data_IF_903377033327
#
_entry.id   IF_903377033327
#
_cell.length_a   1.000
_cell.length_b   1.000
_cell.length_c   1.000
_cell.angle_alpha   90.00
_cell.angle_beta   90.00
_cell.angle_gamma   90.00
#
_symmetry.space_group_name_H-M   'P 1'
#
loop_
_entity.id
_entity.type
_entity.pdbx_description
1 polymer ?
#
# COMPACT_ATOMS: atom_id res chain seq x y z
N UNK A 1 34.53 26.77 -1.14
CA UNK A 1 33.58 26.58 0.07
C UNK A 1 32.55 25.49 -0.21
N UNK A 2 32.75 24.17 0.41
CA UNK A 2 32.32 22.78 -0.05
C UNK A 2 31.04 22.84 1.07
N UNK A 3 29.91 22.28 -0.38
CA UNK A 3 28.44 21.76 -0.79
C UNK A 3 27.88 21.16 0.80
N UNK A 4 28.12 21.79 1.81
CA UNK A 4 27.10 21.17 2.88
C UNK A 4 25.45 20.83 2.65
N UNK A 5 25.37 21.61 1.45
CA UNK A 5 23.95 21.58 1.13
C UNK A 5 23.35 19.94 0.33
N UNK A 6 23.98 18.98 0.80
CA UNK A 6 23.27 17.72 -0.18
C UNK A 6 23.20 16.84 1.03
N UNK A 7 23.23 17.20 2.51
CA UNK A 7 22.95 16.36 3.51
C UNK A 7 21.50 16.46 4.65
N UNK A 8 20.70 17.28 4.28
CA UNK A 8 19.56 17.64 4.72
C UNK A 8 18.15 16.65 4.70
N UNK A 9 18.14 16.14 3.18
CA UNK A 9 17.03 15.71 2.61
C UNK A 9 16.25 14.06 2.64
N UNK A 10 17.38 13.46 2.83
CA UNK A 10 17.39 11.93 3.48
C UNK A 10 17.31 11.89 4.64
N UNK A 11 17.10 12.40 5.83
CA UNK A 11 16.83 12.30 6.95
C UNK A 11 15.77 12.40 7.19
N UNK A 12 14.87 13.22 6.64
CA UNK A 12 13.29 13.57 6.93
C UNK A 12 12.74 12.13 6.67
N UNK A 13 13.20 11.60 5.39
CA UNK A 13 12.58 10.49 4.69
C UNK A 13 12.25 9.36 5.86
N UNK A 14 13.16 8.93 6.44
CA UNK A 14 13.61 8.06 7.17
C UNK A 14 12.66 8.28 8.44
N UNK A 15 12.75 8.99 9.20
CA UNK A 15 11.86 9.18 10.29
C UNK A 15 10.47 9.07 10.20
N UNK A 16 9.53 9.78 9.05
CA UNK A 16 7.69 9.17 8.58
C UNK A 16 8.25 7.97 8.44
N UNK A 17 8.76 7.10 8.19
CA UNK A 17 8.79 5.59 7.57
C UNK A 17 9.23 4.74 9.36
N UNK A 18 9.46 5.39 10.20
CA UNK A 18 9.15 4.70 11.40
C UNK A 18 8.01 5.20 12.27
N UNK A 19 7.51 6.25 11.68
CA UNK A 19 5.79 6.33 12.78
C UNK A 19 4.79 5.27 11.75
N UNK A 20 4.59 4.93 10.50
CA UNK A 20 4.02 4.22 10.21
C UNK A 20 3.64 3.06 10.95
N UNK A 21 5.05 1.83 10.91
CA UNK A 21 4.83 0.79 11.61
C UNK A 21 4.54 0.44 12.99
N UNK A 22 4.73 1.87 13.84
CA UNK A 22 4.48 1.17 15.17
C UNK A 22 3.15 1.36 15.95
N UNK A 23 2.10 1.13 15.08
CA UNK A 23 0.43 0.74 15.29
C UNK A 23 -0.28 -0.23 15.29
N UNK A 24 0.73 -1.52 14.62
CA UNK A 24 -0.47 -2.57 14.04
C UNK A 24 -0.55 -3.63 15.55
N UNK A 25 -0.39 -3.19 16.44
CA UNK A 25 -0.56 -3.62 17.98
C UNK A 25 -2.43 -3.63 18.21
N UNK A 26 -3.51 -4.04 17.34
CA UNK A 26 -4.27 -4.46 18.05
C UNK A 26 -5.15 -5.35 17.26
N UNK A 27 -5.21 -6.21 17.99
CA UNK A 27 -6.40 -7.48 18.09
C UNK A 27 -7.28 -7.04 17.55
N UNK A 28 -8.00 -7.88 16.70
CA UNK A 28 -9.82 -7.89 16.41
C UNK A 28 -10.20 -8.76 14.57
N UNK A 29 -10.47 -10.10 14.66
CA UNK A 29 -11.55 -10.76 15.27
C UNK A 29 -12.82 -10.14 14.84
N UNK A 30 -12.71 -10.93 13.52
CA UNK A 30 -14.06 -10.51 13.00
C UNK A 30 -13.95 -11.39 11.68
N UNK A 31 -13.93 -12.67 11.18
CA UNK A 31 -14.69 -13.21 10.12
C UNK A 31 -15.98 -12.89 10.25
N UNK A 32 -17.13 -12.84 9.00
CA UNK A 32 -16.93 -13.13 7.74
C UNK A 32 -17.89 -12.38 6.68
N UNK A 33 -17.78 -11.14 5.86
CA UNK A 33 -18.43 -10.58 4.84
C UNK A 33 -17.55 -9.61 4.28
N UNK A 34 -16.31 -9.14 4.46
CA UNK A 34 -15.53 -8.24 3.67
C UNK A 34 -14.82 -8.72 2.59
N UNK A 35 -14.82 -10.60 2.22
CA UNK A 35 -13.64 -10.70 1.80
C UNK A 35 -14.21 -10.50 0.21
N UNK A 36 -15.14 -10.19 -0.03
CA UNK A 36 -15.89 -9.90 -1.79
C UNK A 36 -15.25 -8.47 -2.29
N UNK A 37 -15.64 -7.49 -1.16
CA UNK A 37 -15.01 -5.67 -1.34
C UNK A 37 -12.93 -6.40 -1.50
N UNK A 38 -12.70 -6.87 -0.35
CA UNK A 38 -11.38 -7.65 -0.53
C UNK A 38 -10.56 -7.83 -1.74
N UNK A 39 -11.58 -8.44 -1.86
CA UNK A 39 -10.78 -9.87 -3.25
C UNK A 39 -11.02 -9.02 -4.79
N UNK A 40 -11.88 -8.10 -4.85
CA UNK A 40 -12.31 -7.43 -6.16
C UNK A 40 -11.04 -6.41 -6.08
N UNK A 41 -10.58 -5.69 -4.93
CA UNK A 41 -9.89 -4.51 -5.00
C UNK A 41 -8.37 -4.98 -5.08
N UNK A 42 -8.07 -6.08 -4.61
CA UNK A 42 -6.77 -7.12 -4.84
C UNK A 42 -6.69 -7.22 -6.06
N UNK A 43 -7.91 -7.67 -7.11
CA UNK A 43 -7.77 -8.14 -8.30
C UNK A 43 -7.74 -7.08 -9.56
N UNK A 44 -8.09 -5.64 -8.85
CA UNK A 44 -8.29 -4.21 -9.98
C UNK A 44 -6.52 -4.06 -9.68
N UNK A 45 -6.14 -3.94 -8.43
CA UNK A 45 -4.98 -3.49 -8.03
C UNK A 45 -3.64 -4.50 -8.33
N UNK A 46 -4.33 -5.34 -9.11
CA UNK A 46 -3.27 -6.23 -9.42
C UNK A 46 -2.96 -6.14 -11.31
N UNK A 47 -4.21 -6.10 -12.15
CA UNK A 47 -4.47 -5.80 -13.04
C UNK A 47 -3.33 -4.74 -13.74
N UNK A 48 -4.20 -3.18 -12.76
CA UNK A 48 -3.59 -2.30 -12.94
C UNK A 48 -1.67 -2.17 -13.13
N UNK A 49 -0.90 -2.85 -11.35
CA UNK A 49 -0.11 -3.04 -11.90
C UNK A 49 0.63 -4.00 -12.81
N UNK A 50 -0.17 -4.82 -13.46
CA UNK A 50 0.39 -6.00 -14.05
C UNK A 50 0.65 -5.15 -15.76
N UNK A 51 -0.46 -4.36 -16.03
CA UNK A 51 -0.76 -2.99 -17.08
C UNK A 51 0.67 -2.25 -17.00
N UNK A 52 1.01 -1.25 -15.80
CA UNK A 52 1.45 -0.52 -15.94
C UNK A 52 2.58 -0.29 -14.86
N UNK A 53 3.06 -1.11 -14.51
CA UNK A 53 4.15 -1.52 -13.56
C UNK A 53 3.83 -0.75 -11.95
N UNK A 54 2.46 0.00 -11.83
CA UNK A 54 1.93 0.62 -10.91
C UNK A 54 0.67 0.76 -10.44
N UNK A 55 0.31 0.97 -9.53
CA UNK A 55 -0.85 1.58 -8.94
C UNK A 55 -1.42 2.71 -9.58
N UNK A 56 -2.58 3.23 -10.86
CA UNK A 56 -2.46 4.41 -10.76
C UNK A 56 -3.48 5.07 -9.49
N UNK A 57 -3.50 6.40 -9.15
CA UNK A 57 -4.05 7.18 -8.15
C UNK A 57 -5.73 7.34 -8.89
N UNK A 58 -6.12 7.31 -9.67
CA UNK A 58 -7.38 7.47 -10.21
C UNK A 58 -8.23 6.03 -9.94
N UNK A 59 -7.52 4.91 -9.92
CA UNK A 59 -8.19 3.70 -9.83
C UNK A 59 -8.04 3.88 -7.99
N UNK A 60 -7.02 4.03 -7.31
CA UNK A 60 -7.38 4.02 -6.02
C UNK A 60 -8.46 4.90 -5.11
N UNK A 61 -8.82 6.14 -5.85
CA UNK A 61 -9.93 6.92 -5.46
C UNK A 61 -11.01 6.35 -5.68
N UNK A 62 -11.16 5.85 -7.46
CA UNK A 62 -12.59 4.74 -7.69
C UNK A 62 -12.87 3.22 -5.97
N UNK A 63 -11.76 2.95 -6.07
CA UNK A 63 -11.72 1.89 -5.15
C UNK A 63 -12.25 2.10 -4.15
N UNK A 64 -11.22 3.65 -3.53
CA UNK A 64 -11.81 3.99 -2.09
C UNK A 64 -13.71 4.56 -2.07
N UNK A 65 -13.93 5.36 -2.75
CA UNK A 65 -15.39 5.85 -3.08
C UNK A 65 -16.54 4.36 -2.94
N UNK A 66 -15.76 3.11 -3.97
CA UNK A 66 -16.87 2.39 -3.91
C UNK A 66 -17.12 0.89 -3.12
N UNK A 67 -15.74 1.29 -2.27
CA UNK A 67 -15.23 -0.07 -1.24
C UNK A 67 -14.95 0.40 -0.14
N UNK A 68 -14.87 1.81 0.34
CA UNK A 68 -14.32 2.13 1.20
C UNK A 68 -12.74 2.78 1.18
N UNK A 69 -12.28 3.37 2.13
CA UNK A 69 -11.02 3.78 2.01
C UNK A 69 -10.22 2.40 3.27
N UNK A 70 -10.69 1.52 3.99
CA UNK A 70 -9.66 1.08 4.78
C UNK A 70 -9.29 -0.63 4.10
N UNK A 71 -10.46 -0.74 3.26
CA UNK A 71 -10.45 -1.91 2.52
C UNK A 71 -10.25 -1.71 0.90
N UNK A 72 -9.94 -0.66 0.37
CA UNK A 72 -9.06 -0.43 -0.47
C UNK A 72 -7.27 -0.28 -0.31
N UNK A 73 -7.01 0.55 1.21
CA UNK A 73 -5.85 0.84 1.60
C UNK A 73 -5.35 -0.34 2.07
N UNK A 74 -5.72 -1.37 2.56
CA UNK A 74 -5.69 -3.10 2.90
C UNK A 74 -5.33 -3.58 1.93
N UNK A 75 -6.22 -4.05 0.68
CA UNK A 75 -5.46 -4.40 -0.46
C UNK A 75 -4.48 -4.13 -1.39
N UNK A 76 -4.60 -2.61 -1.39
CA UNK A 76 -3.12 -2.08 -1.59
C UNK A 76 -2.18 -2.64 -0.92
N UNK A 77 -1.74 -2.38 0.43
CA UNK A 77 -0.89 -3.28 1.61
C UNK A 77 -0.48 -4.73 1.15
N UNK A 78 -1.44 -5.44 0.81
CA UNK A 78 -1.32 -6.88 0.83
C UNK A 78 -0.75 -6.89 -0.66
N UNK A 79 -1.30 -6.51 -1.40
CA UNK A 79 -0.36 -6.66 -2.96
C UNK A 79 1.23 -6.45 -3.00
N UNK A 80 0.88 -4.89 -2.37
CA UNK A 80 2.22 -4.37 -2.08
C UNK A 80 3.28 -5.30 -1.52
N UNK A 81 2.88 -5.84 -0.45
CA UNK A 81 3.61 -7.03 0.66
C UNK A 81 4.50 -8.03 -0.26
N UNK A 82 3.08 -8.44 -1.23
CA UNK A 82 3.56 -10.13 -1.55
C UNK A 82 4.45 -10.01 -2.82
N UNK A 83 4.75 -8.28 -3.84
CA UNK A 83 5.44 -7.76 -4.42
C UNK A 83 7.11 -7.68 -3.66
N UNK A 84 7.24 -7.17 -2.60
CA UNK A 84 8.49 -6.94 -1.79
C UNK A 84 8.99 -8.79 -0.82
N UNK A 85 7.29 -9.62 -0.89
CA UNK A 85 8.22 -11.18 -0.37
C UNK A 85 8.60 -11.89 -1.72
N UNK A 86 8.90 -11.17 -2.55
CA UNK A 86 9.05 -11.82 -3.83
C UNK A 86 8.27 -13.47 -4.41
N UNK A 87 7.12 -13.12 -3.91
CA UNK A 87 5.80 -13.47 -4.88
C UNK A 87 5.63 -13.63 -6.30
N UNK A 88 6.46 -12.05 -6.62
CA UNK A 88 6.47 -12.15 -8.16
C UNK A 88 7.69 -11.92 -8.80
N UNK A 89 9.01 -12.74 -8.58
CA UNK A 89 9.65 -13.08 -8.97
C UNK A 89 9.41 -14.20 -9.93
N UNK A 90 9.56 -13.67 -11.25
CA UNK A 90 9.47 -14.55 -12.62
C UNK A 90 10.63 -15.31 -12.55
#
# INVERSE_FOLDING_TARGET
>A
MLNIFRKTRENERNEENSRFNRGFSRLNGQKSTSSDADLRCEEAIMKDKEQFGRTRTSLMKYLRAEYGNDVADRALRRINKRRTEGYFRK
#
